data_IF_098927445373
#
_entry.id   IF_098927445373
#
_cell.length_a   1.000
_cell.length_b   1.000
_cell.length_c   1.000
_cell.angle_alpha   90.00
_cell.angle_beta   90.00
_cell.angle_gamma   90.00
#
_symmetry.space_group_name_H-M   'P 1'
#
loop_
_entity.id
_entity.type
_entity.pdbx_description
1 polymer ?
#
# COMPACT_ATOMS: atom_id res chain seq x y z
N UNK A 1 3.41 16.05 0.71
CA UNK A 1 2.45 16.75 -0.27
C UNK A 1 3.43 15.43 -1.12
N UNK A 2 2.71 14.58 -1.87
CA UNK A 2 3.07 13.73 -2.64
C UNK A 2 2.22 14.68 -4.44
N UNK A 3 3.10 14.27 -5.52
CA UNK A 3 2.49 14.58 -7.07
C UNK A 3 3.36 13.83 -7.70
N UNK A 4 2.49 13.10 -8.57
CA UNK A 4 3.22 12.85 -10.07
C UNK A 4 2.31 13.38 -11.10
N UNK A 5 3.11 13.39 -12.18
CA UNK A 5 2.24 13.97 -13.46
C UNK A 5 3.01 12.75 -14.75
N UNK A 6 1.95 12.18 -15.68
CA UNK A 6 1.99 11.20 -16.22
C UNK A 6 3.33 10.15 -16.32
N UNK A 7 3.33 9.95 -14.62
CA UNK A 7 4.07 8.87 -14.62
C UNK A 7 4.00 7.70 -14.83
N UNK A 8 4.67 7.09 -16.07
CA UNK A 8 4.74 6.06 -16.91
C UNK A 8 6.10 4.40 -16.23
N UNK A 9 5.41 3.34 -16.25
CA UNK A 9 6.69 2.51 -15.82
C UNK A 9 6.34 1.24 -16.59
N UNK A 10 7.48 0.85 -17.45
CA UNK A 10 7.65 -0.52 -18.12
C UNK A 10 8.66 -1.66 -17.74
N UNK A 11 8.11 -2.73 -17.38
CA UNK A 11 9.16 -4.14 -17.59
C UNK A 11 8.96 -4.77 -18.59
N UNK A 12 10.43 -4.77 -19.09
CA UNK A 12 10.65 -5.27 -20.66
C UNK A 12 9.53 -4.67 -21.38
N UNK A 13 9.20 -5.54 -22.15
CA UNK A 13 7.94 -5.17 -22.55
C UNK A 13 6.67 -4.69 -22.51
N UNK A 14 6.38 -5.24 -21.05
CA UNK A 14 4.84 -4.73 -20.53
C UNK A 14 4.69 -3.28 -19.91
N UNK A 15 4.08 -2.54 -20.44
CA UNK A 15 3.88 -1.46 -19.84
C UNK A 15 2.68 -1.35 -18.41
N UNK A 16 2.99 -0.99 -17.01
CA UNK A 16 2.33 -1.40 -16.14
C UNK A 16 1.64 0.05 -15.64
N UNK A 17 2.67 1.06 -15.68
CA UNK A 17 1.59 2.45 -15.47
C UNK A 17 1.61 3.49 -16.26
N UNK A 18 0.94 3.73 -17.09
CA UNK A 18 0.13 4.37 -18.50
C UNK A 18 -0.04 6.34 -18.30
N UNK A 19 0.71 6.76 -17.42
CA UNK A 19 0.68 8.13 -17.30
C UNK A 19 -0.21 8.48 -16.01
N UNK A 20 0.35 7.61 -14.74
CA UNK A 20 -0.27 7.91 -13.34
C UNK A 20 -0.28 9.21 -13.09
N UNK A 21 -1.15 10.79 -13.39
CA UNK A 21 -1.26 11.32 -12.44
C UNK A 21 -2.01 11.69 -11.36
N UNK A 22 -1.57 11.94 -9.74
CA UNK A 22 -2.00 11.72 -8.98
C UNK A 22 -1.69 12.87 -7.84
N UNK A 23 -2.17 13.11 -6.80
CA UNK A 23 -2.00 14.06 -5.56
C UNK A 23 -2.64 13.81 -4.33
N UNK A 24 -1.46 13.33 -3.20
CA UNK A 24 -2.05 13.36 -1.93
C UNK A 24 -1.31 14.31 -0.91
N UNK A 25 -2.22 15.06 0.15
CA UNK A 25 -1.91 16.90 0.63
C UNK A 25 -1.61 16.24 1.96
N UNK A 26 -1.23 16.80 2.54
CA UNK A 26 -0.47 16.51 4.03
C UNK A 26 -1.83 16.90 5.03
N UNK A 27 -1.95 16.16 6.32
CA UNK A 27 -3.08 16.53 6.93
C UNK A 27 -4.37 15.24 6.16
N UNK A 28 -3.66 14.49 5.19
CA UNK A 28 -4.62 14.07 4.49
C UNK A 28 -4.60 11.85 4.84
N UNK A 29 -5.36 11.19 4.56
CA UNK A 29 -5.12 9.98 4.16
C UNK A 29 -6.10 9.85 2.91
N UNK A 30 -4.76 9.41 1.66
CA UNK A 30 -5.35 9.14 0.37
C UNK A 30 -5.32 7.48 0.09
N UNK A 31 -6.50 6.91 -0.39
CA UNK A 31 -6.54 5.60 -0.80
C UNK A 31 -6.32 6.00 -2.21
N UNK A 32 -5.63 4.88 -2.66
CA UNK A 32 -5.34 4.17 -4.57
C UNK A 32 -6.00 2.70 -4.13
N UNK A 33 -7.22 2.41 -5.04
CA UNK A 33 -7.85 1.44 -4.91
C UNK A 33 -8.06 1.00 -6.42
N UNK A 34 -8.44 -0.41 -6.35
CA UNK A 34 -8.32 -1.06 -7.90
C UNK A 34 -7.79 -2.96 -8.05
N UNK A 35 -8.32 -3.12 -9.18
CA UNK A 35 -8.23 -4.45 -9.28
C UNK A 35 -6.55 -5.07 -9.36
N UNK A 36 -6.46 -5.95 -8.95
CA UNK A 36 -4.86 -6.73 -8.67
C UNK A 36 -4.03 -6.32 -10.42
N UNK A 37 -3.33 -6.05 -10.15
CA UNK A 37 -2.79 -5.50 -11.61
C UNK A 37 -2.53 -4.26 -12.28
N UNK A 38 -3.65 -3.20 -11.46
CA UNK A 38 -3.60 -1.89 -12.05
C UNK A 38 -2.88 -1.26 -11.80
N UNK A 39 -1.12 -1.25 -11.04
CA UNK A 39 -0.56 -0.50 -10.94
C UNK A 39 -0.07 -0.23 -9.67
N UNK A 40 -1.22 -0.07 -8.50
CA UNK A 40 -0.89 0.56 -7.32
C UNK A 40 0.14 0.65 -6.27
N UNK A 41 0.79 -0.78 -6.43
CA UNK A 41 1.78 -1.74 -5.72
C UNK A 41 3.81 -0.60 -6.71
N UNK A 42 3.21 -0.93 -7.82
CA UNK A 42 4.30 -0.12 -8.72
C UNK A 42 4.44 1.59 -8.54
N UNK A 43 3.20 1.61 -8.26
CA UNK A 43 3.02 3.26 -8.14
C UNK A 43 3.25 3.53 -6.67
N UNK A 44 3.39 3.17 -5.88
CA UNK A 44 4.06 3.25 -4.57
C UNK A 44 5.48 3.07 -4.44
N UNK A 45 5.92 1.92 -5.24
CA UNK A 45 7.58 1.48 -5.12
C UNK A 45 8.14 2.68 -6.14
N UNK A 46 7.60 3.12 -6.41
CA UNK A 46 8.21 4.17 -7.62
C UNK A 46 8.24 5.29 -6.77
N UNK A 47 7.40 6.00 -6.24
CA UNK A 47 7.48 7.00 -5.08
C UNK A 47 8.11 6.73 -3.75
N UNK A 48 8.38 5.25 -3.16
CA UNK A 48 9.50 5.28 -2.46
C UNK A 48 11.03 5.45 -2.83
N UNK A 49 11.15 5.11 -4.25
CA UNK A 49 12.35 5.32 -4.68
C UNK A 49 13.01 4.27 -4.65
N UNK A 50 12.41 3.08 -4.74
CA UNK A 50 12.33 1.48 -5.37
C UNK A 50 12.88 1.28 -6.30
N UNK A 51 12.25 1.68 -7.12
CA UNK A 51 11.82 1.66 -8.49
C UNK A 51 11.82 2.83 -9.75
N UNK A 52 12.79 3.21 -10.35
CA UNK A 52 12.73 4.06 -11.23
C UNK A 52 11.60 3.87 -12.46
N UNK A 53 10.67 5.24 -12.81
CA UNK A 53 10.24 5.42 -13.70
C UNK A 53 10.72 5.22 -14.95
N UNK A 54 10.08 5.50 -15.89
CA UNK A 54 10.51 5.39 -17.62
C UNK A 54 10.32 6.72 -17.77
N UNK A 55 9.13 7.50 -17.67
CA UNK A 55 8.87 8.53 -17.71
C UNK A 55 8.25 9.38 -17.19
N UNK A 56 7.91 10.98 -16.83
CA UNK A 56 6.88 11.31 -15.83
C UNK A 56 7.50 12.35 -14.83
N UNK A 57 7.05 13.07 -13.95
CA UNK A 57 7.41 13.24 -12.87
C UNK A 57 7.14 12.97 -11.37
N UNK A 58 8.00 13.09 -10.33
CA UNK A 58 6.99 12.90 -9.39
C UNK A 58 7.74 13.37 -8.31
N UNK A 59 7.12 14.15 -7.30
CA UNK A 59 7.71 14.16 -5.87
C UNK A 59 7.38 14.07 -4.66
N UNK A 60 7.80 13.82 -3.68
CA UNK A 60 7.78 13.44 -2.22
C UNK A 60 8.16 14.20 -1.45
N UNK A 61 7.31 14.68 -1.08
CA UNK A 61 7.80 15.99 0.68
C UNK A 61 8.62 17.33 -0.39
N UNK A 62 8.22 17.77 -1.50
CA UNK A 62 8.82 19.01 -2.30
C UNK A 62 9.95 18.50 -2.86
N UNK A 63 10.63 16.74 -3.09
CA UNK A 63 11.87 16.49 -3.44
C UNK A 63 11.37 15.95 -4.63
N UNK A 64 12.11 15.72 -6.27
CA UNK A 64 11.86 15.04 -7.14
C UNK A 64 12.63 13.48 -6.67
N UNK A 65 11.96 12.72 -6.93
CA UNK A 65 11.96 11.27 -6.98
C UNK A 65 13.40 10.87 -7.74
N UNK A 66 13.79 11.28 -8.52
CA UNK A 66 15.17 11.45 -9.02
C UNK A 66 16.27 12.00 -9.17
N UNK A 67 16.17 13.28 -8.83
CA UNK A 67 17.40 14.17 -9.11
C UNK A 67 16.98 14.39 -7.50
N UNK A 68 16.75 14.51 -6.55
CA UNK A 68 16.67 14.28 -5.24
C UNK A 68 16.26 13.40 -4.59
N UNK A 69 16.92 12.05 -4.58
CA UNK A 69 16.19 10.97 -4.86
C UNK A 69 16.26 10.42 -2.84
N UNK A 70 17.96 10.56 -2.03
CA UNK A 70 17.83 10.47 -0.61
C UNK A 70 17.28 11.80 0.04
N UNK A 71 16.92 12.64 -0.69
CA UNK A 71 15.99 13.82 0.11
C UNK A 71 14.28 13.26 0.53
N UNK A 72 14.06 12.48 -0.94
CA UNK A 72 13.15 12.26 -1.14
C UNK A 72 12.77 10.68 -0.31
N UNK A 73 13.44 9.85 -0.42
CA UNK A 73 13.44 8.59 0.72
C UNK A 73 13.56 8.95 1.88
N UNK A 74 14.63 9.68 2.25
CA UNK A 74 14.33 9.95 4.09
C UNK A 74 13.23 10.89 4.72
N UNK A 75 12.19 11.90 3.66
CA UNK A 75 10.98 12.11 3.89
C UNK A 75 10.11 10.97 3.84
N UNK A 76 10.18 9.98 3.32
CA UNK A 76 9.09 8.77 3.24
C UNK A 76 9.24 7.34 4.63
N UNK A 77 8.56 7.02 4.62
CA UNK A 77 8.54 6.04 5.27
C UNK A 77 7.15 4.77 4.45
N UNK A 78 7.62 3.62 4.08
CA UNK A 78 7.42 2.63 3.17
C UNK A 78 7.23 1.59 3.95
N UNK A 79 5.71 0.55 4.25
CA UNK A 79 5.02 -0.41 4.61
C UNK A 79 4.83 -1.34 3.05
N UNK A 80 5.62 -2.35 2.53
CA UNK A 80 5.26 -3.11 1.85
C UNK A 80 4.38 -3.80 2.41
N UNK A 81 3.34 -4.28 1.16
CA UNK A 81 2.55 -5.55 1.23
C UNK A 81 2.89 -6.84 2.37
N UNK A 82 3.93 -7.24 2.13
CA UNK A 82 4.49 -8.42 2.97
C UNK A 82 5.79 -7.86 3.45
N UNK A 83 6.00 -7.26 4.67
CA UNK A 83 7.35 -6.57 5.38
C UNK A 83 8.25 -8.29 5.22
N UNK A 84 9.38 -8.24 5.31
CA UNK A 84 10.25 -9.15 5.45
C UNK A 84 11.72 -8.55 6.05
N UNK A 85 11.91 -9.23 6.47
CA UNK A 85 13.44 -9.39 7.73
C UNK A 85 14.31 -9.71 8.08
N UNK A 86 15.74 -9.80 8.92
CA UNK A 86 16.36 -10.99 8.24
C UNK A 86 15.97 -12.05 9.73
N UNK A 87 15.58 -13.00 9.11
CA UNK A 87 15.36 -14.63 10.08
C UNK A 87 15.81 -14.49 11.46
N UNK A 88 17.30 -14.25 11.54
CA UNK A 88 18.24 -14.48 12.80
C UNK A 88 18.11 -13.17 13.51
N UNK A 89 17.90 -11.99 13.26
CA UNK A 89 17.51 -10.78 14.33
C UNK A 89 16.01 -10.84 14.99
N UNK A 90 16.40 -10.55 16.33
CA UNK A 90 15.05 -9.83 17.10
C UNK A 90 13.98 -9.12 16.66
N UNK A 91 13.09 -8.77 16.72
CA UNK A 91 11.92 -7.63 16.68
C UNK A 91 13.01 -6.54 17.25
N UNK A 92 13.27 -6.24 18.48
CA UNK A 92 13.94 -5.25 19.08
C UNK A 92 15.35 -4.96 18.28
N UNK A 93 16.39 -5.52 17.43
CA UNK A 93 17.36 -5.76 16.89
C UNK A 93 16.96 -5.01 15.37
N UNK A 94 16.18 -5.59 14.56
CA UNK A 94 15.71 -4.75 13.74
C UNK A 94 15.38 -3.37 13.47
N UNK A 95 14.34 -3.30 14.77
CA UNK A 95 13.80 -1.30 14.86
C UNK A 95 15.60 -0.85 15.38
N UNK A 96 15.94 -1.26 15.95
CA UNK A 96 17.27 -0.56 16.58
C UNK A 96 18.41 -0.29 15.47
N UNK A 97 18.79 -1.65 14.75
CA UNK A 97 19.06 -1.13 13.20
C UNK A 97 18.73 -0.23 12.15
N UNK A 98 17.20 -0.10 12.22
CA UNK A 98 16.73 0.82 11.09
C UNK A 98 16.43 1.92 12.04
N UNK A 99 16.48 2.68 13.28
CA UNK A 99 16.82 3.39 14.49
C UNK A 99 18.08 4.01 13.96
N UNK A 100 19.50 3.62 13.89
CA UNK A 100 20.51 4.27 13.55
C UNK A 100 20.29 4.78 12.04
N UNK A 101 19.61 3.67 11.11
CA UNK A 101 20.11 4.24 9.53
C UNK A 101 19.15 5.38 9.74
N UNK A 102 18.28 6.12 10.53
CA UNK A 102 16.93 6.84 10.29
C UNK A 102 17.76 8.06 11.07
N UNK A 103 18.62 7.69 11.76
CA UNK A 103 18.84 8.76 13.06
C UNK A 103 18.40 9.03 13.72
N UNK A 104 17.21 7.81 14.25
CA UNK A 104 16.03 8.07 15.49
C UNK A 104 16.54 7.47 17.01
N UNK A 105 16.57 7.68 17.88
CA UNK A 105 17.49 7.22 19.11
C UNK A 105 16.51 6.06 19.60
N UNK A 106 17.38 5.10 19.54
CA UNK A 106 17.45 3.72 19.85
C UNK A 106 16.01 3.65 21.43
N UNK A 107 16.21 4.47 22.13
CA UNK A 107 15.31 4.49 22.75
C UNK A 107 13.53 4.26 23.01
N UNK A 108 13.53 4.84 21.68
CA UNK A 108 11.80 4.81 20.93
C UNK A 108 11.68 3.50 20.56
N UNK A 109 12.79 2.50 20.35
CA UNK A 109 12.52 1.24 19.65
C UNK A 109 11.13 0.34 20.95
N UNK A 110 11.97 0.23 21.96
CA UNK A 110 10.84 -0.72 22.68
C UNK A 110 9.28 0.20 23.21
N UNK A 111 8.84 1.06 23.22
CA UNK A 111 7.66 1.59 22.71
C UNK A 111 6.92 1.68 22.02
N UNK A 112 7.77 1.73 20.11
CA UNK A 112 7.02 1.24 19.22
C UNK A 112 6.73 -0.44 19.23
N UNK A 113 7.80 -0.96 19.66
CA UNK A 113 7.05 -2.34 20.30
C UNK A 113 6.26 -2.90 20.64
N UNK A 114 6.11 -2.22 22.10
CA UNK A 114 4.69 -1.52 22.79
C UNK A 114 3.51 -1.11 22.37
N UNK A 115 3.90 -0.17 21.16
CA UNK A 115 2.22 0.26 20.34
C UNK A 115 1.66 0.00 19.69
N UNK A 116 2.53 -1.47 19.07
CA UNK A 116 2.30 -2.63 18.11
C UNK A 116 1.72 -4.01 18.69
N UNK A 117 1.99 -3.95 19.43
CA UNK A 117 0.85 -5.20 20.54
C UNK A 117 2.31 -6.14 20.31
N UNK A 118 3.82 -5.90 20.45
CA UNK A 118 5.33 -6.41 20.39
C UNK A 118 5.91 -6.46 21.41
N UNK A 119 5.01 -6.28 22.64
CA UNK A 119 6.10 -5.92 23.39
C UNK A 119 6.63 -7.40 23.87
N UNK A 120 5.69 -8.16 24.39
CA UNK A 120 6.40 -9.64 24.94
C UNK A 120 7.34 -10.13 23.61
N UNK A 121 6.97 -9.91 22.39
CA UNK A 121 7.45 -10.56 21.42
C UNK A 121 9.31 -9.90 21.22
N UNK A 122 9.31 -9.00 21.81
CA UNK A 122 10.47 -7.64 21.30
C UNK A 122 11.89 -8.89 20.71
N UNK A 123 12.00 -9.87 21.87
CA UNK A 123 13.55 -10.69 22.28
C UNK A 123 12.74 -11.63 21.04
N UNK A 124 11.63 -12.20 20.14
CA UNK A 124 11.70 -12.99 19.34
C UNK A 124 12.31 -13.15 17.87
N UNK A 125 12.79 -14.12 17.78
CA UNK A 125 13.28 -13.82 16.30
C UNK A 125 12.18 -13.61 14.99
N UNK A 126 12.87 -12.99 13.95
CA UNK A 126 11.31 -12.88 13.01
C UNK A 126 11.30 -13.76 12.10
N UNK A 127 12.00 -14.73 11.78
CA UNK A 127 10.98 -16.23 11.44
C UNK A 127 10.15 -16.69 12.19
N UNK A 128 10.67 -16.96 13.41
CA UNK A 128 9.14 -17.06 14.12
C UNK A 128 8.27 -16.43 14.47
N UNK A 129 7.71 -15.14 13.57
CA UNK A 129 6.52 -14.17 13.48
C UNK A 129 5.70 -14.98 12.70
N UNK A 130 4.49 -15.09 13.42
CA UNK A 130 3.16 -14.80 11.93
C UNK A 130 2.83 -13.96 11.07
N UNK A 131 2.19 -14.18 9.94
CA UNK A 131 2.06 -13.03 8.97
C UNK A 131 1.32 -11.69 9.39
N UNK A 132 0.52 -12.04 10.70
CA UNK A 132 -0.09 -10.47 11.62
C UNK A 132 0.89 -10.04 12.12
N UNK A 133 1.96 -10.56 13.17
CA UNK A 133 2.72 -10.31 13.66
C UNK A 133 4.36 -9.26 12.96
N UNK A 134 4.28 -10.31 11.99
CA UNK A 134 5.75 -9.39 10.82
C UNK A 134 4.85 -8.24 10.30
N UNK A 135 3.40 -8.23 10.14
CA UNK A 135 3.09 -6.99 9.38
C UNK A 135 3.27 -5.57 10.32
N UNK A 136 2.96 -5.89 11.97
CA UNK A 136 2.67 -5.13 12.92
C UNK A 136 4.24 -4.71 13.43
N UNK A 137 5.10 -5.79 13.00
CA UNK A 137 6.21 -5.28 13.23
C UNK A 137 6.83 -4.36 11.50
N UNK A 138 6.51 -4.52 11.00
CA UNK A 138 6.71 -3.36 9.74
C UNK A 138 6.06 -1.78 10.31
N UNK A 139 4.52 -1.99 10.63
CA UNK A 139 3.97 -1.00 11.32
C UNK A 139 4.69 -0.04 12.52
N UNK A 140 5.21 -1.24 12.98
CA UNK A 140 6.38 -0.37 14.13
C UNK A 140 7.52 0.56 13.58
N UNK A 141 8.23 -0.35 12.87
CA UNK A 141 8.99 0.39 12.00
C UNK A 141 8.32 1.78 11.54
N UNK A 142 7.68 1.69 10.13
CA UNK A 142 7.14 2.95 9.62
C UNK A 142 6.71 3.89 10.84
N UNK A 143 5.97 3.87 11.95
CA UNK A 143 5.88 4.64 12.96
C UNK A 143 7.17 5.44 13.95
N UNK A 144 8.31 3.69 13.70
CA UNK A 144 9.75 4.93 14.45
C UNK A 144 10.25 5.42 13.99
N UNK A 145 10.11 5.48 12.06
CA UNK A 145 11.10 6.02 11.21
C UNK A 145 10.22 7.81 11.21
N UNK A 146 9.24 8.45 11.90
CA UNK A 146 8.61 9.35 11.86
C UNK A 146 9.02 10.26 10.83
N UNK A 147 8.42 9.51 9.65
CA UNK A 147 8.80 10.62 8.66
C UNK A 147 7.48 11.55 8.04
N UNK A 148 7.34 12.65 7.08
CA UNK A 148 6.66 13.50 6.95
C UNK A 148 5.34 12.82 6.15
N UNK A 149 5.78 11.81 5.31
CA UNK A 149 4.92 10.47 4.12
C UNK A 149 5.65 9.72 4.68
N UNK A 150 3.93 8.75 4.56
CA UNK A 150 3.30 7.37 4.85
C UNK A 150 3.19 6.62 3.23
N UNK A 151 3.64 5.74 3.02
CA UNK A 151 3.21 5.05 1.81
C UNK A 151 3.21 3.74 2.14
N UNK A 152 1.80 2.96 2.26
CA UNK A 152 1.26 1.89 2.57
C UNK A 152 0.51 0.97 1.52
N UNK A 153 1.68 -0.57 1.51
CA UNK A 153 0.58 -0.96 0.21
C UNK A 153 -0.01 -2.16 0.82
N UNK A 154 -1.21 -2.43 0.61
CA UNK A 154 -2.28 -3.35 1.84
C UNK A 154 -1.96 -3.91 3.24
N UNK A 155 -1.72 -2.86 3.85
CA UNK A 155 -1.07 -2.74 4.70
C UNK A 155 -2.10 -3.41 5.69
N UNK A 156 -3.21 -4.36 5.74
CA UNK A 156 -4.48 -5.01 6.32
C UNK A 156 -4.46 -6.17 6.19
N UNK A 157 -3.82 -6.62 5.11
CA UNK A 157 -4.44 -7.84 4.78
C UNK A 157 -3.80 -8.94 5.39
N UNK A 158 -2.77 -9.09 6.44
CA UNK A 158 -2.49 -10.17 7.20
C UNK A 158 -2.61 -9.70 8.79
N UNK A 159 -3.74 -8.49 8.98
CA UNK A 159 -3.89 -8.16 10.36
C UNK A 159 -5.85 -8.90 10.18
N UNK A 160 -5.90 -9.28 11.39
CA UNK A 160 -7.11 -9.64 12.06
C UNK A 160 -7.94 -7.82 12.00
N UNK A 161 -9.40 -8.15 12.20
CA UNK A 161 -10.11 -6.70 12.20
C UNK A 161 -9.71 -5.76 13.49
N UNK A 162 -9.31 -5.91 14.35
CA UNK A 162 -9.05 -5.27 15.45
C UNK A 162 -7.86 -4.52 15.03
N UNK A 163 -7.01 -5.25 14.79
CA UNK A 163 -5.43 -4.72 14.56
C UNK A 163 -5.53 -3.56 13.24
N UNK A 164 -6.57 -4.50 12.66
CA UNK A 164 -6.64 -3.61 11.35
C UNK A 164 -7.39 -2.25 11.82
N UNK A 165 -8.71 -2.09 12.11
CA UNK A 165 -9.13 -0.71 12.90
C UNK A 165 -8.03 0.23 14.00
N UNK A 166 -7.33 -0.51 14.37
CA UNK A 166 -6.16 0.35 15.79
C UNK A 166 -5.25 0.54 14.71
N UNK A 167 -4.85 0.12 13.49
CA UNK A 167 -3.86 0.72 12.49
C UNK A 167 -4.68 2.11 11.36
N UNK A 168 -5.67 2.39 11.12
CA UNK A 168 -6.59 2.91 11.04
C UNK A 168 -6.64 4.01 11.44
N UNK A 169 -7.38 4.00 12.64
CA UNK A 169 -6.98 5.19 14.15
C UNK A 169 -5.91 5.83 14.64
N UNK A 170 -4.98 5.10 14.31
CA UNK A 170 -3.41 5.15 14.07
C UNK A 170 -2.69 6.34 13.24
N UNK A 171 -3.50 5.67 11.84
CA UNK A 171 -2.81 6.37 10.64
C UNK A 171 -3.77 7.92 10.65
N UNK A 172 -4.99 8.01 10.81
CA UNK A 172 -5.68 9.21 11.02
C UNK A 172 -5.00 10.11 12.31
N UNK A 173 -4.80 9.58 13.46
CA UNK A 173 -3.52 10.28 14.23
C UNK A 173 -2.64 11.29 13.71
N UNK A 174 -1.34 10.45 12.24
CA UNK A 174 -0.30 10.61 11.80
C UNK A 174 -0.73 11.63 10.84
N UNK A 175 -1.54 11.26 10.41
CA UNK A 175 -2.15 12.24 9.54
C UNK A 175 -2.48 14.18 10.20
N UNK A 176 -3.29 13.64 11.08
CA UNK A 176 -3.90 15.07 11.90
C UNK A 176 -2.26 15.81 12.51
N UNK A 177 -1.38 14.95 12.73
CA UNK A 177 0.17 15.69 13.65
C UNK A 177 0.52 16.34 11.79
N UNK A 178 0.17 16.20 10.75
CA UNK A 178 0.48 16.41 9.37
C UNK A 178 1.12 15.80 8.56
N UNK A 179 1.13 14.58 8.80
CA UNK A 179 1.75 13.35 7.39
C UNK A 179 0.89 13.53 6.41
N UNK A 180 1.47 13.27 5.00
CA UNK A 180 0.87 12.83 4.30
C UNK A 180 0.79 11.07 3.97
N UNK A 181 -0.44 10.75 4.24
CA UNK A 181 -0.59 9.35 4.19
C UNK A 181 -0.97 9.15 2.61
N UNK A 182 -0.64 8.00 1.96
CA UNK A 182 -0.96 7.16 1.07
C UNK A 182 -1.15 5.92 1.24
N UNK A 183 -2.44 5.29 0.57
CA UNK A 183 -2.45 3.64 0.75
C UNK A 183 -3.09 3.01 -0.33
N UNK A 184 -2.47 1.75 -0.80
CA UNK A 184 -3.63 1.14 -1.11
C UNK A 184 -4.15 -0.36 -0.65
N UNK A 185 -5.83 -0.57 -1.06
CA UNK A 185 -6.17 -1.03 -0.54
C UNK A 185 -7.38 -1.95 -1.09
N UNK A 186 -7.46 -3.15 -1.50
CA UNK A 186 -8.86 -3.86 -1.51
C UNK A 186 -9.98 -4.02 -0.53
N UNK A 187 -9.83 -3.56 0.65
CA UNK A 187 -10.18 -3.66 1.38
C UNK A 187 -11.10 -1.99 1.64
N UNK A 188 -11.91 -1.80 0.50
CA UNK A 188 -12.53 -0.77 0.30
C UNK A 188 -13.17 0.12 1.71
N UNK A 189 -14.20 -0.59 1.71
CA UNK A 189 -15.77 -0.08 2.48
C UNK A 189 -14.89 0.08 4.02
N UNK A 190 -14.14 -0.36 4.87
CA UNK A 190 -12.90 -0.22 5.68
C UNK A 190 -12.96 0.97 6.06
N UNK A 191 -12.44 1.50 5.30
CA UNK A 191 -11.74 3.46 5.47
C UNK A 191 -12.99 4.16 4.78
N UNK A 192 -14.16 4.19 4.91
CA UNK A 192 -15.27 5.18 4.57
C UNK A 192 -15.01 6.24 5.79
N UNK A 193 -14.90 6.26 7.14
CA UNK A 193 -14.59 7.14 8.18
C UNK A 193 -13.35 7.44 7.84
N UNK A 194 -12.54 6.80 7.43
CA UNK A 194 -11.26 7.10 7.81
C UNK A 194 -10.25 7.88 6.86
N UNK A 195 -10.77 7.57 5.40
CA UNK A 195 -9.76 7.88 4.40
C UNK A 195 -10.82 9.62 4.01
N UNK A 196 -9.51 10.81 3.15
CA UNK A 196 -10.08 12.10 3.07
C UNK A 196 -10.34 11.68 1.76
N UNK A 197 -9.41 11.12 0.48
CA UNK A 197 -9.42 11.23 -0.85
C UNK A 197 -9.60 9.89 -1.09
N UNK A 198 -10.54 9.10 -2.14
CA UNK A 198 -10.35 7.75 -2.71
C UNK A 198 -9.94 7.89 -4.42
N UNK A 199 -8.88 7.49 -4.74
CA UNK A 199 -8.16 7.73 -6.14
C UNK A 199 -8.39 5.98 -6.73
N UNK A 200 -9.03 5.79 -7.82
CA UNK A 200 -9.55 4.66 -8.90
C UNK A 200 -8.43 4.59 -9.71
N UNK A 201 -7.80 3.51 -9.52
CA UNK A 201 -6.26 3.34 -10.59
C UNK A 201 -7.00 1.78 -11.16
N UNK A 202 -7.23 2.23 -12.70
CA UNK A 202 -7.35 0.93 -13.17
C UNK A 202 -6.16 0.78 -14.61
N UNK A 203 -5.24 -0.05 -14.90
CA UNK A 203 -4.87 -0.07 -16.44
C UNK A 203 -3.56 1.00 -16.48
N UNK A 204 -3.25 1.24 -15.38
CA UNK A 204 -1.78 2.30 -14.79
C UNK A 204 -2.33 3.43 -14.98
N UNK A 205 -3.88 4.00 -14.84
CA UNK A 205 -3.94 5.12 -14.90
C UNK A 205 -4.97 5.41 -13.79
N UNK A 206 -4.89 6.98 -13.11
CA UNK A 206 -6.18 7.24 -11.89
C UNK A 206 -6.93 7.51 -12.97
N UNK A 207 -8.34 6.86 -13.00
CA UNK A 207 -9.41 6.76 -14.14
C UNK A 207 -10.58 7.66 -13.11
N UNK A 208 -10.64 7.44 -11.76
CA UNK A 208 -11.70 9.02 -11.63
C UNK A 208 -11.31 8.90 -10.22
N UNK A 209 -11.75 10.19 -9.16
CA UNK A 209 -11.92 10.15 -7.45
C UNK A 209 -13.13 9.85 -7.40
N UNK A 210 -12.98 8.26 -6.31
CA UNK A 210 -14.57 8.23 -5.61
C UNK A 210 -14.96 8.92 -4.28
N UNK A 211 -16.52 9.11 -4.26
CA UNK A 211 -16.28 10.20 -2.47
C UNK A 211 -15.80 8.66 -1.61
N UNK A 212 -14.70 9.17 -0.89
CA UNK A 212 -14.55 8.10 0.79
C UNK A 212 -15.55 7.84 1.76
N UNK A 213 -16.69 8.37 1.47
CA UNK A 213 -17.80 8.40 2.41
C UNK A 213 -18.52 7.14 2.10
N UNK A 214 -18.56 7.15 1.06
CA UNK A 214 -19.56 6.10 0.03
C UNK A 214 -18.90 5.46 -0.75
N UNK A 215 -17.76 4.35 -0.28
CA UNK A 215 -17.15 3.56 -0.97
C UNK A 215 -17.93 2.33 -0.49
N UNK A 216 -18.14 1.52 -2.00
CA UNK A 216 -19.02 0.03 -1.67
C UNK A 216 -17.82 -0.78 -1.19
N UNK A 217 -18.93 -1.99 -0.61
CA UNK A 217 -18.38 -3.05 0.15
C UNK A 217 -17.24 -3.86 -1.04
N UNK A 218 -17.36 -3.88 -2.12
CA UNK A 218 -16.60 -4.98 -2.86
C UNK A 218 -16.62 -4.25 -4.53
N UNK A 219 -15.41 -4.11 -5.02
CA UNK A 219 -14.63 -3.82 -5.96
C UNK A 219 -15.65 -4.23 -7.62
N UNK A 220 -15.93 -5.25 -7.09
CA UNK A 220 -17.07 -5.53 -8.52
C UNK A 220 -18.54 -4.67 -8.58
N UNK A 221 -18.90 -3.76 -7.85
CA UNK A 221 -19.73 -3.08 -7.46
C UNK A 221 -19.55 -1.84 -8.17
N UNK A 222 -18.50 -1.53 -8.56
CA UNK A 222 -17.65 -0.42 -8.82
C UNK A 222 -17.58 -0.57 -10.19
N UNK A 223 -17.35 -1.60 -10.72
CA UNK A 223 -17.49 -2.34 -12.18
C UNK A 223 -18.65 -2.56 -12.73
N UNK A 224 -19.46 -2.46 -12.10
CA UNK A 224 -21.25 -2.93 -12.50
C UNK A 224 -21.97 -1.90 -13.11
N UNK A 225 -21.45 -0.53 -12.86
CA UNK A 225 -21.57 1.00 -13.77
C UNK A 225 -21.46 0.66 -15.07
N UNK A 226 -20.27 -0.13 -15.26
CA UNK A 226 -19.94 -0.62 -16.94
C UNK A 226 -19.99 -2.03 -17.00
N UNK A 227 -20.86 -2.07 -18.20
CA UNK A 227 -21.72 -2.90 -18.61
C UNK A 227 -20.55 -4.33 -19.05
N UNK A 228 -20.37 -5.16 -18.16
CA UNK A 228 -19.37 -6.41 -18.82
C UNK A 228 -20.59 -6.71 -19.91
N UNK A 229 -19.40 -7.09 -20.96
CA UNK A 229 -20.09 -7.56 -22.01
C UNK A 229 -20.19 -8.98 -22.22
N UNK A 230 -21.75 -9.49 -21.79
CA UNK A 230 -22.39 -10.69 -21.75
C UNK A 230 -21.49 -11.57 -22.25
N UNK A 231 -20.77 -12.43 -20.88
CA UNK A 231 -20.25 -13.74 -21.08
C UNK A 231 -21.45 -14.75 -21.79
N UNK A 232 -22.29 -14.28 -22.19
CA UNK A 232 -23.72 -15.62 -22.07
C UNK A 232 -23.76 -15.90 -23.57
N UNK A 233 -23.02 -15.39 -24.43
CA UNK A 233 -22.84 -16.55 -25.81
C UNK A 233 -21.97 -17.10 -26.21
N UNK A 234 -20.38 -17.12 -25.14
CA UNK A 234 -19.70 -18.50 -25.34
C UNK A 234 -20.17 -19.69 -24.41
N UNK A 235 -21.03 -19.35 -23.48
CA UNK A 235 -22.04 -20.22 -22.66
C UNK A 235 -22.31 -21.30 -23.94
N UNK A 236 -23.19 -19.95 -24.22
CA UNK A 236 -24.32 -21.21 -25.15
C UNK A 236 -23.90 -21.52 -26.21
N UNK A 237 -22.93 -21.20 -27.11
CA UNK A 237 -22.10 -22.18 -28.01
C UNK A 237 -21.36 -23.55 -27.09
N UNK A 238 -20.74 -23.10 -26.22
CA UNK A 238 -19.90 -24.43 -25.68
C UNK A 238 -21.20 -25.86 -25.05
N UNK A 239 -23.12 -25.70 -24.62
CA UNK A 239 -23.63 -26.52 -24.28
C UNK A 239 -24.36 -27.09 -25.13
N UNK A 240 -24.31 -26.20 -26.39
CA UNK A 240 -24.76 -26.48 -28.04
C UNK A 240 -24.22 -27.69 -28.62
N UNK A 241 -23.26 -27.50 -29.05
CA UNK A 241 -22.22 -28.39 -29.60
C UNK A 241 -21.73 -29.58 -28.48
N UNK A 242 -22.51 -30.03 -27.77
CA UNK A 242 -22.73 -31.55 -27.39
C UNK A 242 -21.30 -32.69 -27.25
N UNK A 243 -20.50 -32.20 -26.57
CA UNK A 243 -18.55 -32.60 -26.05
C UNK A 243 -18.57 -33.16 -24.54
N UNK A 244 -19.40 -34.28 -24.39
CA UNK A 244 -18.63 -34.97 -23.41
C UNK A 244 -16.91 -35.32 -23.43
N UNK A 245 -16.07 -34.99 -22.26
CA UNK A 245 -15.08 -35.34 -21.94
C UNK A 245 -14.99 -35.45 -20.65
N UNK A 246 -15.05 -37.06 -20.71
CA UNK A 246 -14.86 -37.82 -19.33
C UNK A 246 -13.19 -37.71 -19.13
N UNK A 247 -13.15 -36.94 -18.12
CA UNK A 247 -11.08 -38.11 -17.60
C UNK A 247 -11.97 -38.93 -16.32
N UNK A 248 -11.33 -40.62 -16.62
CA UNK A 248 -11.01 -41.28 -15.95
C UNK A 248 -9.69 -41.53 -16.13
N UNK A 249 -8.77 -41.12 -14.62
CA UNK A 249 -8.09 -42.03 -13.78
C UNK A 249 -6.62 -40.71 -13.87
#
# INVERSE_FOLDING_TARGET
MISTENLTKRFGRKTILHGISLRADAKQITLMVGPNGAGKSTTIKVLAGLIRPNSGTAHVNGFDIIKRRIAAQRSTAYLPQRPSFHPKLTCLEVLRFYAGLRGVPVSRCEAMLQLAGLGDAARMHTEKLSGGMRQLLGVAFLLLADAPVLLLDEPGLSLDPGWRKWLQQKLRFEAERGKTILVTTHLIAEWNDVADRCLLCRHGVIERELDPRNLPDDFDEIDSSTKRPEFTSIEKELTRNGGLFSITR
#
